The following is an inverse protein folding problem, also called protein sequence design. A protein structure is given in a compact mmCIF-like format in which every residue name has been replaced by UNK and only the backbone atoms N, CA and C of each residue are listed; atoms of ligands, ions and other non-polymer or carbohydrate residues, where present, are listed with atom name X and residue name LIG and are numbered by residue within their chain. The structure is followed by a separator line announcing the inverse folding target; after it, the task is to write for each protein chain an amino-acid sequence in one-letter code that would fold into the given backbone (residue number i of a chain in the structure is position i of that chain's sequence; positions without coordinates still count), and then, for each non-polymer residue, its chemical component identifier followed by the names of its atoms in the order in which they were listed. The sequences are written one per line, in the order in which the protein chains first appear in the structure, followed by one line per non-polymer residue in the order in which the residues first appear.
data_IF_462285947662
#
_entry.id   IF_462285947662
#
_cell.length_a   1.000
_cell.length_b   1.000
_cell.length_c   1.000
_cell.angle_alpha   90.00
_cell.angle_beta   90.00
_cell.angle_gamma   90.00
#
_symmetry.space_group_name_H-M   'P 1'
#
loop_
_entity.id
_entity.type
_entity.pdbx_description
1 polymer ?
#
# COMPACT_ATOMS: atom_id res chain seq x y z
N UNK A 1 -7.44 -14.60 15.75
CA UNK A 1 -6.16 -13.42 15.91
C UNK A 1 -6.04 -14.42 14.36
N UNK A 2 -6.41 -14.00 13.44
CA UNK A 2 -5.60 -14.04 11.62
C UNK A 2 -4.04 -13.34 11.43
N UNK A 3 -3.06 -13.83 11.22
CA UNK A 3 -2.16 -13.73 10.87
C UNK A 3 -2.35 -13.12 9.36
N UNK A 4 -2.22 -11.89 9.53
CA UNK A 4 -1.91 -10.62 8.01
C UNK A 4 -0.54 -10.75 7.36
N UNK A 5 0.05 -12.16 6.91
CA UNK A 5 1.31 -12.29 6.46
C UNK A 5 0.90 -11.87 5.18
N UNK A 6 1.02 -10.62 4.08
CA UNK A 6 0.63 -10.36 3.24
C UNK A 6 -0.45 -10.59 1.94
N UNK A 7 -1.62 -10.09 2.69
CA UNK A 7 -2.42 -10.79 1.56
C UNK A 7 -2.90 -10.95 0.22
N UNK A 8 -1.52 -10.21 -0.76
CA UNK A 8 -1.54 -9.83 -1.90
C UNK A 8 -2.71 -8.87 -2.41
N UNK A 9 -2.59 -8.49 -3.54
CA UNK A 9 -3.08 -7.17 -3.89
C UNK A 9 -4.85 -7.26 -4.27
N UNK A 10 -5.10 -8.86 -4.26
CA UNK A 10 -6.94 -8.96 -4.84
C UNK A 10 -7.60 -8.11 -3.85
N UNK A 11 -7.21 -8.05 -2.01
CA UNK A 11 -8.08 -7.24 -1.25
C UNK A 11 -8.24 -5.57 -1.40
N UNK A 12 -6.77 -5.63 -1.80
CA UNK A 12 -7.28 -3.97 -2.16
C UNK A 12 -7.93 -3.13 -3.52
N UNK A 13 -7.55 -4.33 -4.18
CA UNK A 13 -8.27 -4.01 -5.73
C UNK A 13 -9.98 -4.36 -5.31
N UNK A 14 -10.50 -5.33 -4.85
CA UNK A 14 -11.78 -5.02 -3.86
C UNK A 14 -12.42 -4.14 -3.80
N UNK A 15 -11.66 -3.42 -2.75
CA UNK A 15 -11.89 -2.43 -1.98
C UNK A 15 -11.78 -1.00 -2.83
N UNK A 16 -10.90 -0.76 -3.78
CA UNK A 16 -10.76 -0.16 -5.06
C UNK A 16 -12.17 -0.20 -5.58
N UNK A 17 -12.24 -1.01 -5.95
CA UNK A 17 -13.65 -0.83 -7.10
C UNK A 17 -15.17 -1.12 -6.11
N UNK A 18 -14.79 -0.43 -4.90
CA UNK A 18 -16.17 -0.76 -3.99
C UNK A 18 -16.39 1.12 -4.23
N UNK A 19 -18.25 0.85 -4.27
CA UNK A 19 -18.76 2.01 -4.34
C UNK A 19 -18.24 3.67 -4.26
N UNK A 20 -17.39 3.22 -2.53
CA UNK A 20 -17.76 4.78 -2.25
C UNK A 20 -15.87 4.35 -1.30
N UNK A 21 -15.02 4.10 -2.29
CA UNK A 21 -13.54 3.81 -1.88
C UNK A 21 -13.13 5.56 -1.57
N UNK A 22 -11.98 5.55 -0.78
CA UNK A 22 -11.95 7.20 -0.87
C UNK A 22 -9.89 7.26 -0.64
N UNK A 23 -9.58 7.47 -1.54
CA UNK A 23 -7.97 7.39 -2.17
C UNK A 23 -6.90 7.66 -0.65
N UNK A 24 -6.57 7.43 -0.21
CA UNK A 24 -5.61 7.32 0.74
C UNK A 24 -4.12 6.96 0.68
N UNK A 25 -3.80 6.65 -1.12
CA UNK A 25 -2.27 6.73 -1.15
C UNK A 25 -1.78 7.16 -1.03
N UNK A 26 -1.67 8.38 -0.82
CA UNK A 26 -0.44 9.66 -0.21
C UNK A 26 -0.10 9.01 1.04
N UNK A 27 -0.53 8.13 1.87
CA UNK A 27 0.20 7.42 3.01
C UNK A 27 1.44 6.71 2.45
N UNK A 28 1.16 6.20 1.59
CA UNK A 28 2.75 5.50 0.99
C UNK A 28 3.31 6.60 0.49
N UNK A 29 3.46 7.34 0.41
CA UNK A 29 4.56 8.65 -0.66
C UNK A 29 5.31 8.69 1.08
N UNK A 30 4.80 9.32 2.29
CA UNK A 30 5.25 8.91 3.43
C UNK A 30 6.20 7.67 3.74
N UNK A 31 5.25 6.95 3.56
CA UNK A 31 6.32 5.35 3.72
C UNK A 31 7.08 5.17 2.76
N UNK A 32 7.94 5.62 1.76
CA UNK A 32 8.85 5.83 1.01
C UNK A 32 9.54 6.56 1.52
N UNK A 33 9.36 7.45 2.04
CA UNK A 33 10.66 8.60 2.77
C UNK A 33 11.45 7.77 3.67
N UNK A 34 10.64 7.05 4.90
CA UNK A 34 10.66 6.18 5.52
C UNK A 34 11.01 4.90 5.91
N UNK A 35 10.74 4.35 4.62
CA UNK A 35 11.19 2.59 4.22
C UNK A 35 12.53 2.48 5.11
N UNK A 36 13.78 3.20 4.20
CA UNK A 36 15.16 2.85 4.37
C UNK A 36 15.35 3.59 5.71
N UNK A 37 14.67 3.84 6.55
CA UNK A 37 15.31 4.62 8.01
C UNK A 37 15.64 3.17 9.69
N UNK A 38 15.64 3.97 10.02
CA UNK A 38 15.59 3.17 11.46
C UNK A 38 13.83 3.67 11.73
N UNK A 39 13.36 4.69 11.56
CA UNK A 39 11.88 4.67 11.79
C UNK A 39 10.92 4.41 10.93
N UNK A 40 11.57 3.08 10.23
CA UNK A 40 10.57 2.21 9.03
C UNK A 40 9.35 1.40 9.81
N UNK A 41 9.47 1.79 11.35
CA UNK A 41 8.90 1.05 12.04
C UNK A 41 7.30 1.56 12.43
N UNK A 42 6.12 1.43 11.73
CA UNK A 42 4.83 2.02 11.50
C UNK A 42 3.70 1.64 12.47
N UNK A 43 3.12 2.28 13.24
CA UNK A 43 1.49 2.26 14.07
C UNK A 43 0.60 2.79 13.65
N UNK A 44 0.15 2.13 12.92
CA UNK A 44 -1.43 2.80 12.43
C UNK A 44 -2.35 2.71 13.54
N UNK A 45 -2.85 3.61 14.20
CA UNK A 45 -3.45 3.35 15.91
C UNK A 45 -4.75 4.79 15.21
N UNK A 46 -5.79 3.47 15.20
CA UNK A 46 -7.42 4.21 14.69
C UNK A 46 -8.53 2.99 15.82
N UNK A 47 -9.84 3.81 16.22
CA UNK A 47 -10.57 2.33 16.13
C UNK A 47 -11.31 1.71 15.38
N UNK A 48 -11.74 0.82 16.28
CA UNK A 48 -12.38 -0.44 15.79
C UNK A 48 -13.23 0.03 14.10
N UNK A 49 -13.24 -0.55 13.09
CA UNK A 49 -13.92 -0.23 11.71
C UNK A 49 -13.90 1.16 10.97
N UNK A 50 -12.53 1.54 11.17
CA UNK A 50 -11.80 3.13 10.79
C UNK A 50 -10.40 2.63 9.80
N UNK A 51 -11.02 0.96 8.92
CA UNK A 51 -9.88 1.24 7.89
C UNK A 51 -8.80 0.58 7.89
N UNK A 52 -8.39 -0.01 9.14
CA UNK A 52 -6.98 -0.40 9.33
C UNK A 52 -6.18 -1.59 8.73
N UNK A 53 -7.26 -2.33 8.21
CA UNK A 53 -7.43 -3.19 7.14
C UNK A 53 -7.07 -3.11 5.83
N UNK A 54 -7.87 -2.14 5.45
CA UNK A 54 -7.59 -1.42 4.00
C UNK A 54 -6.14 -0.53 4.03
N UNK A 55 -5.45 0.23 4.92
CA UNK A 55 -4.77 0.68 4.38
C UNK A 55 -3.60 -0.35 5.00
N UNK A 56 -3.56 -1.12 5.26
CA UNK A 56 -2.77 -2.76 4.94
C UNK A 56 -2.80 -3.34 3.99
N UNK A 57 -3.69 -3.23 3.66
CA UNK A 57 -4.26 -4.41 2.28
C UNK A 57 -3.23 -3.24 1.01
N UNK A 58 -3.35 -2.06 1.31
CA UNK A 58 -2.93 -1.08 0.11
C UNK A 58 -1.54 -0.93 0.56
N UNK A 59 -1.38 -1.02 1.64
CA UNK A 59 0.49 -1.14 1.50
C UNK A 59 0.83 -2.33 1.13
N UNK A 60 0.28 -3.79 1.60
CA UNK A 60 0.72 -4.79 0.98
C UNK A 60 0.56 -4.43 -0.49
N UNK A 61 -0.63 -4.13 -1.38
CA UNK A 61 -0.24 -4.39 -3.02
C UNK A 61 0.80 -3.66 -3.41
N UNK A 62 0.98 -2.30 -2.84
CA UNK A 62 2.31 -1.25 -3.11
C UNK A 62 3.79 -1.98 -3.40
N UNK A 63 3.94 -2.76 -2.15
CA UNK A 63 5.31 -3.08 -1.89
C UNK A 63 5.72 -4.72 -2.04
N UNK A 64 3.94 -5.52 -3.00
CA UNK A 64 4.39 -6.84 -3.03
C UNK A 64 5.00 -7.33 -4.31
N UNK A 65 6.14 -8.10 -4.14
CA UNK A 65 7.29 -7.78 -4.75
C UNK A 65 6.94 -9.02 -5.44
N UNK A 66 6.07 -10.07 -5.11
CA UNK A 66 5.48 -11.21 -6.05
C UNK A 66 4.24 -10.69 -6.71
N UNK A 67 3.84 -9.80 -6.82
CA UNK A 67 2.78 -9.17 -7.87
C UNK A 67 3.52 -8.85 -8.82
N UNK A 68 2.91 -8.82 -10.17
CA UNK A 68 3.49 -8.50 -12.06
C UNK A 68 3.01 -6.74 -11.56
N UNK A 69 4.70 -6.14 -11.89
CA UNK A 69 4.63 -4.80 -11.72
C UNK A 69 3.78 -3.74 -12.36
N UNK A 70 2.77 -4.49 -13.75
CA UNK A 70 1.61 -3.50 -14.57
C UNK A 70 1.06 -3.89 -13.65
N UNK A 71 0.24 -4.68 -13.14
CA UNK A 71 -0.67 -5.22 -12.52
C UNK A 71 -0.88 -3.81 -10.93
N UNK A 72 0.57 -3.92 -10.90
CA UNK A 72 0.26 -2.84 -9.58
C UNK A 72 0.24 -1.70 -9.97
N UNK A 73 1.23 -1.08 -11.37
CA UNK A 73 1.09 0.32 -11.28
C UNK A 73 -0.21 0.40 -11.89
N UNK A 74 -1.29 -0.68 -12.70
CA UNK A 74 -2.46 -0.20 -13.28
C UNK A 74 -3.53 -0.09 -11.69
N UNK A 75 -3.34 -0.29 -10.94
CA UNK A 75 -4.00 -0.21 -9.80
C UNK A 75 -3.71 1.30 -9.30
N UNK A 76 -3.04 2.45 -9.30
CA UNK A 76 -2.45 2.97 -8.07
C UNK A 76 -2.10 4.26 -9.40
N UNK A 77 -2.16 4.06 -10.75
CA UNK A 77 -1.86 4.82 -11.84
C UNK A 77 -2.91 6.53 -11.74
N UNK A 78 -4.25 6.21 -11.57
CA UNK A 78 -5.01 7.09 -11.00
C UNK A 78 -4.85 7.61 -9.82
N UNK A 79 -4.18 6.97 -8.83
CA UNK A 79 -4.12 7.85 -7.49
C UNK A 79 -3.02 8.31 -7.15
N UNK A 80 -3.60 9.40 -5.96
CA UNK A 80 -3.16 10.38 -5.31
C UNK A 80 -1.07 9.90 -5.51
N UNK A 81 -0.80 8.76 -5.07
CA UNK A 81 0.79 8.33 -4.88
C UNK A 81 1.29 8.59 -6.10
N UNK A 82 0.94 8.44 -7.72
CA UNK A 82 1.53 8.16 -8.96
C UNK A 82 1.63 9.90 -9.60
N UNK A 83 1.38 10.61 -8.90
CA UNK A 83 1.86 12.22 -8.90
C UNK A 83 3.07 12.20 -7.84
N UNK A 84 3.42 11.34 -7.08
CA UNK A 84 4.96 11.12 -6.45
C UNK A 84 6.01 10.88 -6.79
N UNK A 85 6.97 11.98 -7.08
CA UNK A 85 8.46 11.36 -7.37
C UNK A 85 8.72 9.97 -7.23
N UNK A 86 8.48 9.20 -5.76
CA UNK A 86 8.57 8.22 -5.04
C UNK A 86 7.81 7.26 -5.80
N UNK A 87 6.69 7.33 -6.52
CA UNK A 87 5.99 6.00 -7.55
C UNK A 87 6.71 5.16 -7.74
N UNK A 88 7.65 5.32 -9.02
CA UNK A 88 8.32 4.22 -9.78
C UNK A 88 9.28 4.00 -9.44
N UNK A 89 9.68 4.53 -8.08
CA UNK A 89 11.34 3.85 -7.36
C UNK A 89 10.75 2.85 -6.45
N UNK A 90 10.21 3.08 -5.84
CA UNK A 90 9.48 2.15 -4.53
C UNK A 90 8.62 1.24 -4.63
N UNK A 91 7.42 1.06 -6.17
CA UNK A 91 7.29 -0.19 -6.24
C UNK A 91 7.78 -1.42 -6.30
N UNK A 92 7.18 -2.31 -5.60
CA UNK A 92 7.70 -3.79 -5.53
C UNK A 92 8.89 -3.64 -4.73
N UNK A 93 9.22 -2.81 -3.97
CA UNK A 93 10.66 -2.46 -3.07
C UNK A 93 10.65 -3.51 -1.82
N UNK A 94 9.95 -4.52 -2.00
CA UNK A 94 10.02 -5.78 -0.80
C UNK A 94 11.49 -6.11 -0.92
N UNK A 95 11.11 -6.37 0.56
CA UNK A 95 12.72 -6.21 1.07
C UNK A 95 13.81 -7.49 0.24
N UNK A 96 14.66 -6.70 -0.55
CA UNK A 96 16.06 -7.23 -0.61
C UNK A 96 16.50 -7.51 0.08
N UNK A 97 16.61 -8.61 0.45
CA UNK A 97 17.83 -8.82 1.51
C UNK A 97 19.36 -9.60 0.45
#
# INVERSE_FOLDING_TARGET
MGTFVNPGMVKFETAVNSEIYVDKSGIIEYLNSVINTKSKYICVLRPRRFGKTTTADMVCAYYDSSVDSDKCRHIFEDMRIAKASSFESNQNAGVRS
#
